data_IF_830870994228
#
_entry.id   IF_830870994228
#
_cell.length_a   1.000
_cell.length_b   1.000
_cell.length_c   1.000
_cell.angle_alpha   90.00
_cell.angle_beta   90.00
_cell.angle_gamma   90.00
#
_symmetry.space_group_name_H-M   'P 1'
#
loop_
_entity.id
_entity.type
_entity.pdbx_description
1 polymer ?
#
# COMPACT_ATOMS: atom_id res chain seq x y z
N UNK A 1 10.18 -5.38 22.20
CA UNK A 1 9.39 -4.35 21.37
C UNK A 1 10.20 -4.47 19.65
N UNK A 2 9.85 -4.95 18.43
CA UNK A 2 10.20 -5.31 17.49
C UNK A 2 10.64 -3.97 16.46
N UNK A 3 11.57 -4.02 15.47
CA UNK A 3 11.76 -2.97 14.67
C UNK A 3 11.25 -2.82 13.48
N UNK A 4 10.40 -4.16 13.15
CA UNK A 4 9.24 -4.05 12.43
C UNK A 4 8.20 -3.36 12.56
N UNK A 5 7.53 -3.22 13.82
CA UNK A 5 6.31 -2.09 14.30
C UNK A 5 6.77 -1.14 14.05
N UNK A 6 8.12 -0.44 13.89
CA UNK A 6 9.09 0.63 13.41
C UNK A 6 8.46 1.11 12.11
N UNK A 7 9.08 0.03 11.59
CA UNK A 7 9.12 0.15 10.19
C UNK A 7 7.78 -0.02 9.35
N UNK A 8 6.64 -0.26 10.17
CA UNK A 8 5.13 -0.37 9.66
C UNK A 8 4.47 0.74 10.20
N UNK A 9 5.10 1.55 11.14
CA UNK A 9 4.46 2.79 11.89
C UNK A 9 3.33 2.26 12.44
N UNK A 10 3.02 1.17 12.81
CA UNK A 10 1.93 0.46 13.98
C UNK A 10 2.48 0.60 15.43
N UNK A 11 4.09 0.69 15.72
CA UNK A 11 3.91 1.16 17.02
C UNK A 11 3.33 2.30 18.02
N UNK A 12 3.65 3.22 17.52
CA UNK A 12 2.92 4.80 18.22
C UNK A 12 1.39 4.07 18.72
N UNK A 13 0.77 3.82 17.83
CA UNK A 13 -0.77 3.48 18.34
C UNK A 13 -1.20 2.36 18.51
N UNK A 14 -0.26 1.58 18.65
CA UNK A 14 -0.24 0.08 19.80
C UNK A 14 -0.06 0.79 20.71
N UNK A 15 0.79 1.41 21.23
CA UNK A 15 1.01 2.24 22.78
C UNK A 15 0.32 2.55 23.16
N UNK A 16 -0.66 3.44 22.72
CA UNK A 16 -2.19 4.22 22.58
C UNK A 16 -3.09 3.57 23.36
N UNK A 17 -2.96 2.17 22.97
CA UNK A 17 -3.98 0.66 23.33
C UNK A 17 -4.21 0.64 24.74
N UNK A 18 -5.13 0.78 25.43
CA UNK A 18 -5.73 0.31 26.88
C UNK A 18 -4.38 -0.80 27.77
N UNK A 19 -4.00 -1.59 26.58
CA UNK A 19 -2.66 -2.75 27.23
C UNK A 19 -1.84 -2.51 26.09
N UNK A 20 -1.69 -1.56 25.52
CA UNK A 20 -0.49 -1.88 24.39
C UNK A 20 -0.46 -2.64 23.94
N UNK A 21 0.68 -3.75 23.07
CA UNK A 21 0.62 -5.07 23.01
C UNK A 21 -0.34 -5.92 22.90
N UNK A 22 -0.56 -5.97 24.32
CA UNK A 22 -1.27 -7.32 24.99
C UNK A 22 -2.96 -7.09 24.75
N UNK A 23 -3.67 -5.77 24.63
CA UNK A 23 -5.15 -5.70 23.84
C UNK A 23 -5.67 -6.23 22.81
N UNK A 24 -6.52 -7.27 23.70
CA UNK A 24 -7.38 -7.64 22.87
C UNK A 24 -8.19 -7.28 21.48
N UNK A 25 -7.50 -7.01 20.76
CA UNK A 25 -8.31 -6.54 18.85
C UNK A 25 -9.75 -7.21 18.67
N UNK A 26 -10.03 -8.40 19.63
CA UNK A 26 -11.13 -9.11 18.90
C UNK A 26 -10.71 -9.67 17.53
N UNK A 27 -11.82 -10.42 17.51
CA UNK A 27 -12.06 -11.03 15.58
C UNK A 27 -11.52 -10.30 14.95
N UNK A 28 -10.72 -10.47 13.65
CA UNK A 28 -10.55 -9.78 12.44
C UNK A 28 -9.96 -8.22 12.78
N UNK A 29 -9.74 -7.92 14.10
CA UNK A 29 -9.12 -6.80 14.65
C UNK A 29 -10.49 -5.75 14.83
N UNK A 30 -11.68 -6.12 14.35
CA UNK A 30 -12.76 -5.57 14.47
C UNK A 30 -12.59 -3.97 15.39
N UNK A 31 -11.66 -3.84 16.38
CA UNK A 31 -11.49 -2.84 17.53
C UNK A 31 -10.58 -2.02 16.68
N UNK A 32 -9.89 -1.87 15.73
CA UNK A 32 -8.52 -1.32 15.25
C UNK A 32 -9.58 -0.44 14.16
N UNK A 33 -9.15 0.72 13.60
CA UNK A 33 -9.48 1.40 12.60
C UNK A 33 -8.85 0.61 11.62
N UNK A 34 -9.89 1.19 9.52
CA UNK A 34 -9.01 0.50 8.68
C UNK A 34 -6.91 0.60 8.50
N UNK A 35 -6.92 1.66 8.95
CA UNK A 35 -5.65 1.77 8.63
C UNK A 35 -4.18 1.57 9.61
N UNK A 36 -5.41 1.35 10.79
CA UNK A 36 -4.12 0.58 12.02
C UNK A 36 -3.89 -0.78 11.42
N UNK A 37 -5.14 -1.38 11.08
CA UNK A 37 -5.25 -2.89 10.75
C UNK A 37 -4.20 -3.34 9.82
N UNK A 38 -4.58 -2.06 8.56
CA UNK A 38 -3.39 -2.01 7.32
C UNK A 38 -1.98 -2.08 7.86
N UNK A 39 -1.45 -1.43 8.81
CA UNK A 39 -0.37 -1.25 9.22
C UNK A 39 0.28 -2.39 10.16
N UNK A 40 -0.51 -3.06 11.02
CA UNK A 40 -0.28 -4.65 11.59
C UNK A 40 -0.35 -5.63 10.09
N UNK A 41 -1.21 -5.98 9.10
CA UNK A 41 -0.58 -6.04 8.14
C UNK A 41 0.54 -6.30 7.71
N UNK A 42 0.94 -5.03 7.44
CA UNK A 42 2.23 -4.47 6.70
C UNK A 42 3.39 -4.72 7.88
N UNK A 43 3.45 -4.77 9.06
CA UNK A 43 4.51 -5.41 9.97
C UNK A 43 4.45 -6.72 9.88
N UNK A 44 3.45 -7.49 9.71
CA UNK A 44 3.48 -8.78 9.33
C UNK A 44 4.10 -9.15 8.16
N UNK A 45 3.85 -8.50 7.27
CA UNK A 45 4.11 -8.87 6.23
C UNK A 45 5.98 -8.91 6.17
N UNK A 46 6.28 -7.69 6.56
CA UNK A 46 8.11 -7.24 7.18
C UNK A 46 8.39 -8.46 8.06
N UNK A 47 7.86 -9.20 8.91
CA UNK A 47 8.01 -10.33 9.79
C UNK A 47 8.43 -11.97 8.91
N UNK A 48 7.61 -11.57 8.14
CA UNK A 48 7.72 -12.83 6.88
C UNK A 48 8.90 -13.10 6.17
N UNK A 49 9.47 -11.33 6.08
CA UNK A 49 10.61 -11.33 5.40
C UNK A 49 10.29 -12.24 3.82
N UNK A 50 9.18 -12.16 2.96
CA UNK A 50 9.26 -13.07 1.88
C UNK A 50 10.06 -12.35 0.69
N UNK A 51 10.30 -12.51 0.11
CA UNK A 51 11.53 -12.28 -1.11
C UNK A 51 10.60 -11.22 -2.39
N UNK A 52 8.96 -12.06 -2.31
CA UNK A 52 8.48 -11.24 -3.30
C UNK A 52 7.09 -10.62 -2.48
N UNK A 53 6.80 -9.59 -2.46
CA UNK A 53 5.38 -8.95 -1.91
C UNK A 53 4.73 -8.87 -2.80
N UNK A 54 2.86 -8.76 -2.07
CA UNK A 54 1.79 -8.73 -2.65
C UNK A 54 1.28 -7.77 -2.11
N UNK A 55 0.53 -6.46 -2.87
CA UNK A 55 -0.20 -5.63 -1.89
C UNK A 55 -1.78 -5.20 -2.60
N UNK A 56 -2.22 -5.66 -2.21
CA UNK A 56 -3.77 -5.74 -2.64
C UNK A 56 -4.19 -4.61 -2.46
N UNK A 57 -4.82 -3.49 -2.83
CA UNK A 57 -5.67 -2.29 -1.47
C UNK A 57 -4.90 -1.90 -0.90
N UNK A 58 -3.92 -1.21 -0.91
CA UNK A 58 -3.18 -0.82 0.72
C UNK A 58 -3.53 0.35 1.19
N UNK A 59 -4.11 0.50 0.72
CA UNK A 59 -4.56 2.12 1.01
C UNK A 59 -6.12 2.62 0.75
N UNK A 60 -6.95 1.32 0.40
CA UNK A 60 -7.98 1.84 0.25
C UNK A 60 -9.00 2.17 1.73
N UNK A 61 -10.01 2.93 1.92
CA UNK A 61 -10.60 3.36 2.50
C UNK A 61 -9.66 3.82 3.92
N UNK A 62 -8.55 4.39 4.06
CA UNK A 62 -7.50 5.35 5.01
C UNK A 62 -7.65 6.95 4.62
N UNK A 63 -7.74 7.62 5.40
CA UNK A 63 -7.58 9.01 5.70
C UNK A 63 -5.96 9.37 5.12
N UNK A 64 -5.92 10.73 4.61
CA UNK A 64 -4.59 11.06 3.94
C UNK A 64 -3.50 10.86 4.95
N UNK A 65 -3.88 11.22 6.22
CA UNK A 65 -2.79 11.18 7.41
C UNK A 65 -2.06 9.66 7.37
N UNK A 66 -3.01 9.40 7.67
CA UNK A 66 -2.91 7.33 7.65
C UNK A 66 -2.07 7.01 6.33
N UNK A 67 -2.95 7.32 5.24
CA UNK A 67 -2.09 7.07 3.85
C UNK A 67 -0.31 7.46 3.72
N UNK A 68 -0.12 8.60 4.22
CA UNK A 68 1.21 8.94 4.07
C UNK A 68 1.90 8.30 4.80
N UNK A 69 1.45 8.17 5.95
CA UNK A 69 2.10 7.16 6.75
C UNK A 69 2.75 5.50 6.31
N UNK A 70 1.59 4.93 5.51
CA UNK A 70 1.37 3.88 4.97
C UNK A 70 2.70 3.55 3.64
N UNK A 71 2.56 4.49 2.82
CA UNK A 71 3.04 4.66 1.69
C UNK A 71 4.67 4.99 2.13
N UNK A 72 4.95 5.88 3.18
CA UNK A 72 6.36 5.76 3.84
C UNK A 72 7.01 4.75 4.38
N UNK A 73 5.85 3.93 5.48
CA UNK A 73 6.29 1.96 5.58
C UNK A 73 6.55 1.39 4.48
N UNK A 74 5.67 1.63 3.08
CA UNK A 74 5.80 0.61 1.64
C UNK A 74 7.61 1.09 0.90
N UNK A 75 7.68 2.10 0.88
CA UNK A 75 9.25 2.79 0.27
C UNK A 75 10.56 2.29 1.02
N UNK A 76 10.23 1.51 2.46
CA UNK A 76 11.08 0.90 2.99
C UNK A 76 10.88 -0.49 3.23
N UNK A 77 9.99 -0.77 2.93
CA UNK A 77 9.33 -2.51 2.97
C UNK A 77 9.91 -2.94 1.47
N UNK A 78 9.51 -2.29 0.37
CA UNK A 78 9.53 -2.42 -1.28
C UNK A 78 10.94 -3.01 -1.26
N UNK A 79 11.88 -2.14 -0.78
CA UNK A 79 13.38 -2.15 -0.91
C UNK A 79 13.99 -3.54 -0.93
N UNK A 80 14.99 -3.51 -1.95
CA UNK A 80 15.68 -4.95 -2.12
C UNK A 80 14.52 -6.71 -2.22
N UNK A 81 13.21 -6.12 -2.59
CA UNK A 81 12.09 -7.05 -2.75
C UNK A 81 11.35 -6.70 -4.20
N UNK A 82 10.99 -7.96 -4.79
CA UNK A 82 10.02 -7.76 -6.20
C UNK A 82 8.68 -7.57 -5.50
N UNK A 83 8.01 -6.58 -6.01
CA UNK A 83 6.94 -6.07 -5.33
C UNK A 83 5.84 -5.45 -6.25
N UNK A 84 4.49 -5.97 -6.11
CA UNK A 84 3.16 -6.15 -7.47
C UNK A 84 2.45 -5.75 -6.47
N UNK A 85 1.97 -4.28 -6.58
CA UNK A 85 0.85 -3.77 -6.63
C UNK A 85 -0.38 -3.70 -7.15
N UNK A 86 -1.35 -3.83 -6.76
CA UNK A 86 -2.72 -3.84 -7.19
C UNK A 86 -3.03 -2.62 -6.53
N UNK A 87 -3.30 -1.09 -7.60
CA UNK A 87 -3.81 -0.23 -7.22
C UNK A 87 -5.09 0.16 -7.24
N UNK A 88 -5.96 0.62 -6.70
CA UNK A 88 -7.03 1.62 -6.96
C UNK A 88 -6.41 3.01 -7.02
N UNK A 89 -5.41 4.02 -6.13
CA UNK A 89 -5.13 4.92 -6.30
C UNK A 89 -3.55 4.99 -7.45
N UNK A 90 -3.62 5.71 -8.63
CA UNK A 90 -2.61 5.58 -9.58
C UNK A 90 -1.84 6.32 -8.65
N UNK A 91 -1.66 7.18 -7.98
CA UNK A 91 -0.40 7.92 -6.80
C UNK A 91 0.45 6.88 -6.36
N UNK A 92 -0.21 5.97 -5.95
CA UNK A 92 0.45 5.03 -5.25
C UNK A 92 1.64 4.09 -6.30
N UNK A 93 0.88 3.89 -7.32
CA UNK A 93 2.31 3.27 -8.36
C UNK A 93 2.99 4.07 -9.25
N UNK A 94 2.55 5.40 -9.40
CA UNK A 94 3.75 6.76 -10.08
C UNK A 94 5.01 6.22 -10.08
N UNK A 95 5.80 5.37 -8.97
CA UNK A 95 7.01 5.26 -8.96
C UNK A 95 7.09 3.96 -9.04
N UNK A 96 6.62 3.16 -9.78
CA UNK A 96 6.50 1.70 -9.96
C UNK A 96 7.76 1.28 -10.89
N UNK A 97 8.35 0.62 -10.98
CA UNK A 97 9.61 0.22 -12.12
C UNK A 97 8.65 -0.01 -13.81
N UNK A 98 7.00 -0.64 -13.19
CA UNK A 98 6.90 -0.72 -14.69
C UNK A 98 5.30 -1.07 -14.17
N UNK A 99 4.13 -0.75 -15.13
CA UNK A 99 2.79 -0.33 -14.62
C UNK A 99 2.01 -1.49 -15.66
N UNK A 100 1.15 -2.00 -15.12
CA UNK A 100 0.85 -3.13 -16.33
C UNK A 100 -1.03 -2.54 -16.17
N UNK A 101 -1.12 -2.62 -17.78
CA UNK A 101 -2.50 -2.03 -17.48
C UNK A 101 -3.27 -3.52 -18.20
N UNK A 102 -4.18 -3.90 -17.35
CA UNK A 102 -4.99 -4.96 -17.81
C UNK A 102 -7.11 -4.25 -18.14
N UNK A 103 -7.20 -4.95 -19.19
CA UNK A 103 -8.39 -4.78 -19.56
C UNK A 103 -9.09 -6.11 -20.23
N UNK A 104 -10.61 -6.57 -20.19
CA UNK A 104 -10.99 -7.55 -20.47
C UNK A 104 -10.08 -8.89 -19.95
N UNK A 105 -9.02 -9.08 -18.56
CA UNK A 105 -8.33 -9.87 -18.47
C UNK A 105 -6.79 -10.21 -19.57
N UNK A 106 -6.93 -9.09 -20.55
CA UNK A 106 -5.28 -8.86 -21.54
C UNK A 106 -5.24 -7.69 -20.83
N UNK A 107 -3.39 -7.78 -21.51
CA UNK A 107 -2.59 -6.60 -20.58
C UNK A 107 -2.59 -5.81 -22.11
N UNK A 108 -2.90 -4.46 -22.01
CA UNK A 108 -3.40 -3.37 -23.36
C UNK A 108 -1.83 -2.33 -22.85
N UNK A 109 -1.85 -2.89 -21.79
CA UNK A 109 -0.32 -1.30 -21.52
C UNK A 109 0.61 -1.90 -20.90
N UNK A 110 1.83 -1.68 -20.78
CA UNK A 110 2.81 -1.79 -20.06
C UNK A 110 3.94 -0.88 -20.11
N UNK A 111 4.58 -0.39 -19.27
CA UNK A 111 5.44 1.20 -18.82
C UNK A 111 5.70 1.68 -17.68
N UNK A 112 6.73 2.89 -18.23
CA UNK A 112 6.44 4.02 -16.76
C UNK A 112 5.65 4.86 -16.79
N UNK A 113 5.37 5.18 -15.63
CA UNK A 113 4.34 6.32 -15.75
C UNK A 113 3.93 7.72 -16.83
N UNK A 114 5.38 8.14 -16.64
CA UNK A 114 5.58 9.32 -17.89
C UNK A 114 5.27 8.31 -19.43
N UNK A 115 5.56 7.52 -19.70
CA UNK A 115 5.92 6.90 -21.23
C UNK A 115 4.16 6.74 -21.28
N UNK A 116 3.52 6.03 -20.29
CA UNK A 116 2.17 5.74 -20.18
C UNK A 116 1.41 7.13 -20.47
N UNK A 117 1.52 7.88 -19.64
CA UNK A 117 0.83 9.04 -19.96
C UNK A 117 1.19 10.10 -21.35
N UNK A 118 2.31 10.23 -21.92
CA UNK A 118 2.42 10.69 -23.24
C UNK A 118 1.86 9.72 -24.52
N UNK A 119 1.10 8.23 -23.85
CA UNK A 119 0.52 7.30 -25.11
C UNK A 119 -0.47 8.02 -25.57
N UNK A 120 -1.27 8.61 -24.09
CA UNK A 120 -2.79 9.02 -24.34
C UNK A 120 -3.84 8.15 -24.58
N UNK A 121 -3.80 7.06 -23.61
CA UNK A 121 -4.32 5.71 -23.58
C UNK A 121 -5.44 5.40 -22.32
N UNK A 122 -5.79 4.34 -22.20
CA UNK A 122 -6.90 4.09 -21.33
C UNK A 122 -5.41 4.30 -19.81
N UNK A 123 -4.53 4.24 -19.86
CA UNK A 123 -3.55 4.40 -18.64
C UNK A 123 -4.14 6.14 -18.41
N UNK A 124 -3.67 6.58 -19.26
CA UNK A 124 -3.65 8.26 -19.14
C UNK A 124 -5.33 9.11 -18.70
N UNK A 125 -6.35 8.10 -19.49
CA UNK A 125 -7.40 8.34 -19.06
C UNK A 125 -7.99 8.07 -18.01
N UNK A 126 -7.58 7.26 -17.77
CA UNK A 126 -7.85 6.63 -15.89
C UNK A 126 -6.61 7.45 -14.84
N UNK A 127 -5.70 8.09 -15.35
CA UNK A 127 -5.04 8.89 -14.58
C UNK A 127 -5.69 10.36 -14.61
N UNK A 128 -6.52 10.97 -15.92
CA UNK A 128 -6.84 12.42 -15.68
C UNK A 128 -7.98 12.27 -15.03
N UNK A 129 -8.72 11.27 -14.84
CA UNK A 129 -10.14 11.10 -14.03
C UNK A 129 -9.87 11.38 -12.56
N UNK A 130 -8.77 10.53 -12.05
CA UNK A 130 -8.10 10.09 -10.49
C UNK A 130 -7.78 11.75 -10.03
N UNK A 131 -6.68 12.71 -11.45
CA UNK A 131 -6.44 13.61 -10.45
C UNK A 131 -7.60 14.84 -11.13
N UNK A 132 -8.52 15.19 -11.55
CA UNK A 132 -9.41 15.74 -11.96
C UNK A 132 -9.62 16.92 -13.12
N UNK A 133 -8.66 16.09 -14.03
CA UNK A 133 -8.13 17.20 -15.29
C UNK A 133 -9.76 16.40 -16.03
#
# INVERSE_FOLDING_TARGET
MCIRDRIAEAHKFIEQLPDGYKTIVGERGQRLSGGQRQRIALARAVLKDAPILILDEATASVDNETEALIQKSLSKITKERTTIVIAHRLSTIKNADNIIVIDKGKIVESGKHENLLNQNKTYSDLWNVQVGI
#
